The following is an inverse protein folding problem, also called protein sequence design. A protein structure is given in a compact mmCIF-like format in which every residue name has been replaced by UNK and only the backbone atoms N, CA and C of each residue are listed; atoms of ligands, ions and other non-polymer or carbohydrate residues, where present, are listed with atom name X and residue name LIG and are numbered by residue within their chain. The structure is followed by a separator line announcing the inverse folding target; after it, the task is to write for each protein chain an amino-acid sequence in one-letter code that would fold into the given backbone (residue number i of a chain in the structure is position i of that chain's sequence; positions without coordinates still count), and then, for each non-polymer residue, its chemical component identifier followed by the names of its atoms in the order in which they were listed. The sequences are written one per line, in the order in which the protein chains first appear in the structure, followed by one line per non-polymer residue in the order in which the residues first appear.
data_IF_101502930358
#
_entry.id   IF_101502930358
#
_cell.length_a   1.000
_cell.length_b   1.000
_cell.length_c   1.000
_cell.angle_alpha   90.00
_cell.angle_beta   90.00
_cell.angle_gamma   90.00
#
_symmetry.space_group_name_H-M   'P 1'
#
loop_
_entity.id
_entity.type
_entity.pdbx_description
1 polymer ?
#
# COMPACT_ATOMS: atom_id res chain seq x y z
N UNK A 1 7.13 18.59 4.24
CA UNK A 1 5.91 18.08 4.52
C UNK A 1 4.99 18.83 3.79
N UNK A 2 5.04 20.75 3.48
CA UNK A 2 4.25 21.09 2.62
C UNK A 2 3.78 20.54 0.90
N UNK A 3 4.78 19.92 0.23
CA UNK A 3 4.61 19.84 -0.76
C UNK A 3 4.25 18.40 -1.14
N UNK A 4 4.03 17.25 -0.05
CA UNK A 4 3.18 16.15 -0.03
C UNK A 4 1.54 16.61 0.23
N UNK A 5 1.73 17.59 0.82
CA UNK A 5 0.25 18.27 0.94
C UNK A 5 -0.51 18.46 0.14
N UNK A 6 0.18 19.37 -0.83
CA UNK A 6 0.01 19.86 -2.51
C UNK A 6 -0.65 18.42 -2.90
N UNK A 7 0.35 17.53 -3.14
CA UNK A 7 -0.49 16.25 -4.00
C UNK A 7 -1.21 15.73 -3.51
N UNK A 8 -1.21 15.64 -2.26
CA UNK A 8 -2.43 14.24 -1.36
C UNK A 8 -3.98 15.52 -1.44
N UNK A 9 -3.57 16.78 -1.28
CA UNK A 9 -5.05 17.60 -1.57
C UNK A 9 -5.44 17.87 -3.06
N UNK A 10 -4.74 17.53 -4.21
CA UNK A 10 -5.31 17.54 -4.91
C UNK A 10 -5.69 16.36 -5.95
N UNK A 11 -4.78 15.10 -4.95
CA UNK A 11 -5.61 13.99 -5.77
C UNK A 11 -7.22 14.07 -4.53
N UNK A 12 -7.18 13.97 -3.44
CA UNK A 12 -8.03 13.82 -2.48
C UNK A 12 -8.96 14.81 -2.81
N UNK A 13 -8.95 15.83 -3.30
CA UNK A 13 -10.19 16.63 -4.09
C UNK A 13 -11.30 15.91 -5.15
N UNK A 14 -10.45 15.31 -6.27
CA UNK A 14 -10.87 14.23 -6.87
C UNK A 14 -11.58 12.98 -6.27
N UNK A 15 -10.81 12.64 -5.48
CA UNK A 15 -11.49 11.33 -4.72
C UNK A 15 -12.59 11.05 -4.13
N UNK A 16 -12.81 12.49 -3.96
CA UNK A 16 -13.92 12.89 -1.92
C UNK A 16 -14.77 14.04 -3.59
N UNK A 17 -15.28 14.38 -4.72
CA UNK A 17 -16.38 14.59 -5.24
C UNK A 17 -16.17 13.39 -6.13
N UNK A 18 -15.58 12.39 -6.26
CA UNK A 18 -15.83 10.52 -7.14
C UNK A 18 -16.80 10.31 -5.91
N UNK A 19 -16.21 10.27 -4.25
CA UNK A 19 -17.33 9.69 -3.54
C UNK A 19 -18.45 10.18 -3.24
N UNK A 20 -18.71 11.65 -3.23
CA UNK A 20 -20.03 12.44 -3.26
C UNK A 20 -21.16 12.02 -3.92
N UNK A 21 -20.79 11.79 -5.54
CA UNK A 21 -21.47 11.87 -6.60
C UNK A 21 -22.58 11.01 -6.40
N UNK A 22 -23.99 10.31 -5.88
CA UNK A 22 -24.87 9.86 -6.14
C UNK A 22 -25.12 9.17 -7.59
N UNK A 23 -24.88 8.23 -8.27
CA UNK A 23 -25.50 7.80 -9.72
C UNK A 23 -24.71 7.26 -10.24
N UNK A 24 -24.85 6.84 -11.40
CA UNK A 24 -24.21 6.06 -12.72
C UNK A 24 -22.70 7.29 -13.00
N UNK A 25 -21.83 6.70 -12.49
CA UNK A 25 -20.46 7.18 -12.74
C UNK A 25 -19.96 7.86 -11.40
N UNK A 26 -20.28 7.51 -10.37
CA UNK A 26 -20.39 7.54 -8.57
C UNK A 26 -19.37 6.04 -8.40
N UNK A 27 -18.49 6.44 -7.17
CA UNK A 27 -17.75 5.26 -6.67
C UNK A 27 -18.81 4.26 -6.18
N UNK A 28 -19.83 4.89 -5.31
CA UNK A 28 -20.75 4.91 -4.46
C UNK A 28 -22.11 4.33 -4.96
N UNK A 29 -21.89 2.80 -5.12
CA UNK A 29 -22.94 1.98 -6.27
C UNK A 29 -24.49 1.74 -5.00
N UNK A 30 -25.59 1.38 -5.71
CA UNK A 30 -26.69 0.63 -4.85
C UNK A 30 -26.45 -0.30 -4.12
N UNK A 31 -25.86 -1.38 -4.93
CA UNK A 31 -25.01 -2.65 -4.12
C UNK A 31 -23.99 -2.38 -3.33
N UNK A 32 -23.28 -2.04 -2.99
CA UNK A 32 -22.23 -1.30 -1.93
C UNK A 32 -23.27 -0.67 -0.76
N UNK A 33 -24.47 0.21 -1.55
CA UNK A 33 -25.32 0.59 -0.41
C UNK A 33 -26.34 -0.49 0.32
N UNK A 34 -26.62 -1.55 -0.66
CA UNK A 34 -27.27 -2.72 0.07
C UNK A 34 -26.81 -3.60 0.66
N UNK A 35 -25.48 -4.18 0.22
CA UNK A 35 -24.31 -4.51 1.55
C UNK A 35 -23.84 -3.97 2.75
N UNK A 36 -23.80 -2.55 2.75
CA UNK A 36 -23.55 -1.84 4.02
C UNK A 36 -24.78 -1.81 4.80
N UNK A 37 -26.09 -1.77 3.95
CA UNK A 37 -27.43 -1.86 5.07
C UNK A 37 -27.31 -3.49 5.65
N UNK A 38 -26.93 -4.40 4.89
CA UNK A 38 -27.24 -5.99 5.50
C UNK A 38 -26.30 -5.92 6.49
N UNK A 39 -24.95 -5.01 6.51
CA UNK A 39 -24.01 -5.34 7.43
C UNK A 39 -24.57 -4.87 8.40
N UNK A 40 -24.60 -3.46 8.85
CA UNK A 40 -25.44 -2.95 9.92
C UNK A 40 -26.78 -4.08 10.79
N UNK A 41 -27.71 -4.04 9.74
CA UNK A 41 -28.63 -4.84 10.34
C UNK A 41 -28.34 -6.35 10.53
N UNK A 42 -27.04 -6.92 10.76
CA UNK A 42 -26.68 -8.39 10.92
C UNK A 42 -26.10 -7.85 12.41
N UNK A 43 -25.10 -6.87 12.70
CA UNK A 43 -23.80 -6.27 13.46
C UNK A 43 -24.70 -6.86 14.82
N UNK A 44 -26.12 -6.56 15.54
CA UNK A 44 -26.93 -6.62 16.65
C UNK A 44 -26.77 -8.50 16.74
N UNK A 45 -26.41 -9.45 15.82
CA UNK A 45 -26.73 -10.86 15.95
C UNK A 45 -25.47 -11.41 15.90
N UNK A 46 -24.84 -10.68 15.85
CA UNK A 46 -23.13 -11.57 16.27
C UNK A 46 -22.15 -11.16 17.58
N UNK A 47 -21.82 -12.20 18.06
CA UNK A 47 -21.27 -11.78 19.40
C UNK A 47 -19.62 -11.17 19.19
N UNK A 48 -19.19 -10.95 18.16
CA UNK A 48 -17.88 -10.61 18.05
C UNK A 48 -17.68 -10.09 16.33
N UNK A 49 -17.39 -8.52 16.02
CA UNK A 49 -17.10 -8.33 14.58
C UNK A 49 -16.03 -8.30 14.45
N UNK A 50 -15.07 -8.95 13.16
CA UNK A 50 -13.85 -9.05 12.50
C UNK A 50 -13.71 -7.57 11.80
N UNK A 51 -13.30 -6.60 12.04
CA UNK A 51 -12.53 -5.69 11.06
C UNK A 51 -11.26 -5.71 10.20
N UNK A 52 -11.47 -6.08 8.89
CA UNK A 52 -10.00 -6.15 8.38
C UNK A 52 -10.17 -4.74 7.55
N UNK A 53 -8.98 -4.48 8.00
CA UNK A 53 -7.95 -3.42 7.45
C UNK A 53 -6.64 -3.58 6.85
N UNK A 54 -6.63 -2.52 6.09
CA UNK A 54 -5.40 -2.40 5.15
C UNK A 54 -4.08 -1.81 6.02
N UNK A 55 -2.86 -2.77 6.11
CA UNK A 55 -1.78 -2.87 6.83
C UNK A 55 -0.93 -1.39 6.84
N UNK A 56 -0.75 -0.87 5.50
CA UNK A 56 -0.68 -0.24 4.93
C UNK A 56 -1.37 1.25 5.31
N UNK A 57 -2.23 1.29 5.89
CA UNK A 57 -2.99 2.52 6.09
C UNK A 57 -4.08 2.38 7.31
N UNK A 58 -3.71 1.64 8.10
CA UNK A 58 -4.35 1.46 9.50
C UNK A 58 -5.41 2.04 10.05
N UNK A 59 -5.21 3.25 9.71
CA UNK A 59 -6.88 4.53 10.62
C UNK A 59 -7.61 4.72 9.87
N UNK A 60 -6.95 4.98 8.04
CA UNK A 60 -7.42 5.67 7.30
C UNK A 60 -8.42 4.49 6.40
N UNK A 61 -8.10 3.20 6.77
CA UNK A 61 -9.23 1.82 5.85
C UNK A 61 -10.29 1.72 6.84
N UNK A 62 -10.20 2.51 8.05
CA UNK A 62 -11.29 1.71 9.27
C UNK A 62 -12.71 2.42 8.55
N UNK A 63 -13.34 1.30 9.44
CA UNK A 63 -15.11 1.75 9.09
C UNK A 63 -15.75 2.78 9.89
N UNK A 64 -15.97 3.91 9.84
CA UNK A 64 -16.71 4.65 11.11
C UNK A 64 -17.83 4.27 11.14
N UNK A 65 -18.66 3.82 10.52
CA UNK A 65 -19.93 3.68 11.06
C UNK A 65 -19.46 2.04 12.23
N UNK A 66 -18.84 1.12 11.98
CA UNK A 66 -18.41 -0.34 12.92
C UNK A 66 -18.58 0.93 14.23
N UNK A 67 -17.49 1.89 14.33
CA UNK A 67 -17.31 2.31 15.29
C UNK A 67 -18.06 2.74 16.18
N UNK A 68 -19.07 3.53 15.43
CA UNK A 68 -20.55 4.04 16.21
C UNK A 68 -21.89 2.80 16.13
N UNK A 69 -21.77 1.33 16.05
CA UNK A 69 -22.36 0.85 16.28
C UNK A 69 -22.26 -0.48 16.80
N UNK A 70 -20.75 -0.42 17.25
CA UNK A 70 -20.02 -1.62 18.13
C UNK A 70 -19.19 -1.29 19.00
N UNK A 71 -19.72 -1.58 20.59
CA UNK A 71 -18.63 -1.39 21.65
C UNK A 71 -17.28 -2.05 21.19
N UNK A 72 -16.16 -1.51 21.45
CA UNK A 72 -14.74 -1.81 21.44
C UNK A 72 -14.67 -3.50 22.07
N UNK A 73 -15.30 -4.17 22.87
CA UNK A 73 -15.46 -5.23 23.72
C UNK A 73 -16.09 -6.26 22.41
N UNK A 74 -16.74 -5.83 21.65
CA UNK A 74 -17.14 -7.03 20.51
C UNK A 74 -16.45 -6.90 19.25
N UNK A 75 -15.29 -5.93 19.20
CA UNK A 75 -14.61 -5.82 17.91
C UNK A 75 -13.17 -6.18 17.68
N UNK A 76 -12.62 -6.89 16.84
CA UNK A 76 -11.25 -7.52 16.29
C UNK A 76 -10.72 -6.36 15.29
N UNK A 77 -9.46 -5.58 15.43
CA UNK A 77 -8.60 -5.52 14.70
C UNK A 77 -7.92 -5.73 13.61
N UNK A 78 -8.29 -6.70 12.75
CA UNK A 78 -7.02 -7.30 11.65
C UNK A 78 -6.34 -6.28 10.68
N UNK A 79 -4.93 -6.01 10.60
CA UNK A 79 -4.51 -5.60 10.15
C UNK A 79 -3.99 -6.14 8.47
N UNK A 80 -4.56 -6.42 7.73
CA UNK A 80 -3.97 -7.29 6.68
C UNK A 80 -3.39 -6.84 5.63
N UNK A 81 -2.36 -7.49 4.87
CA UNK A 81 -1.14 -7.14 4.16
C UNK A 81 -0.16 -7.02 4.62
N UNK A 82 0.01 -7.34 5.93
CA UNK A 82 1.40 -7.10 6.35
C UNK A 82 2.73 -6.96 5.79
N UNK A 83 2.58 -8.03 4.91
CA UNK A 83 3.89 -8.03 3.94
C UNK A 83 4.10 -7.06 3.27
N UNK A 84 3.25 -6.23 2.39
CA UNK A 84 3.29 -4.98 1.99
C UNK A 84 3.51 -3.25 2.68
N UNK A 85 3.76 -3.76 3.99
CA UNK A 85 3.26 -2.79 5.59
C UNK A 85 5.08 -2.86 5.88
N UNK A 86 4.98 -1.08 6.49
CA UNK A 86 6.54 -1.49 7.28
C UNK A 86 6.50 -1.99 8.34
N UNK A 87 7.01 -3.07 8.90
CA UNK A 87 7.15 -3.56 9.99
C UNK A 87 7.09 -3.20 11.58
N UNK A 88 7.95 -2.10 11.61
CA UNK A 88 7.93 -0.84 12.28
C UNK A 88 6.88 0.25 12.99
N UNK A 89 6.65 0.55 11.84
CA UNK A 89 5.23 1.04 11.90
C UNK A 89 4.03 0.40 12.36
N UNK A 90 4.02 -1.35 11.79
CA UNK A 90 3.06 -1.74 11.96
C UNK A 90 2.93 -2.00 13.47
N UNK A 91 3.95 -2.39 14.25
CA UNK A 91 4.24 -2.65 15.55
C UNK A 91 3.57 -1.41 16.38
N UNK A 92 4.32 -0.45 15.75
CA UNK A 92 3.58 0.86 16.68
C UNK A 92 1.99 0.53 16.37
N UNK A 93 1.23 0.43 15.61
CA UNK A 93 -0.36 0.68 15.05
C UNK A 93 -0.74 -0.40 15.92
N UNK A 94 -0.49 -1.69 16.35
CA UNK A 94 -0.68 -2.96 17.17
C UNK A 94 -0.93 -2.57 18.37
N UNK A 95 0.19 -1.73 18.54
CA UNK A 95 0.52 -1.38 20.14
C UNK A 95 -0.79 0.03 20.28
N UNK A 96 -0.67 0.61 19.17
CA UNK A 96 -1.82 1.31 19.49
C UNK A 96 -3.64 1.18 19.90
N UNK A 97 -3.78 0.47 18.70
CA UNK A 97 -4.89 -0.23 19.24
C UNK A 97 -5.40 -1.10 20.04
N UNK A 98 -4.06 -1.99 20.87
CA UNK A 98 -4.24 -2.35 22.00
C UNK A 98 -4.43 -1.35 23.43
N UNK A 99 -3.81 -0.48 23.34
CA UNK A 99 -3.95 0.74 24.15
C UNK A 99 -5.61 1.13 24.49
N UNK A 100 -6.00 1.15 23.30
CA UNK A 100 -7.52 1.58 22.84
C UNK A 100 -8.16 0.23 23.69
N UNK A 101 -7.70 -0.45 23.84
CA UNK A 101 -8.50 -2.00 24.40
C UNK A 101 -9.05 -2.87 23.32
N UNK A 102 -8.47 -2.62 21.95
CA UNK A 102 -8.94 -3.71 20.91
C UNK A 102 -8.12 -5.13 21.04
N UNK A 103 -8.25 -6.22 20.69
CA UNK A 103 -8.12 -6.98 20.62
C UNK A 103 -7.70 -6.89 18.76
N UNK A 104 -6.29 -6.90 18.82
CA UNK A 104 -6.08 -6.49 17.23
C UNK A 104 -4.81 -7.75 16.68
N UNK A 105 -4.81 -7.98 15.10
CA UNK A 105 -3.60 -9.06 14.68
C UNK A 105 -2.82 -8.26 13.68
N UNK A 106 -1.65 -8.84 13.39
CA UNK A 106 -1.10 -8.42 11.52
C UNK A 106 -1.30 -9.59 11.04
N UNK A 107 -1.64 -9.56 9.76
CA UNK A 107 -1.68 -10.85 9.07
C UNK A 107 -1.33 -10.61 7.67
N UNK A 108 -1.04 -11.80 6.49
CA UNK A 108 -1.00 -11.43 5.36
C UNK A 108 -2.26 -13.02 5.30
N UNK A 109 -3.43 -12.37 4.33
CA UNK A 109 -4.69 -13.07 4.11
C UNK A 109 -4.37 -14.24 3.02
N UNK A 110 -3.76 -13.89 1.90
CA UNK A 110 -2.40 -14.97 1.59
C UNK A 110 -1.57 -16.12 1.80
N UNK A 111 -1.56 -16.05 3.26
CA UNK A 111 -0.57 -17.20 4.07
C UNK A 111 -1.56 -17.64 5.17
N UNK A 112 -1.81 -18.96 4.59
CA UNK A 112 -2.55 -19.80 5.52
C UNK A 112 -2.09 -19.92 6.88
N UNK A 113 -1.25 -19.89 7.14
CA UNK A 113 -0.68 -19.66 8.67
C UNK A 113 -1.29 -18.91 9.16
N UNK A 114 -0.50 -17.63 8.97
CA UNK A 114 -1.31 -16.43 9.38
C UNK A 114 -2.41 -16.32 10.01
N UNK A 115 -3.42 -17.01 9.03
CA UNK A 115 -4.99 -16.81 9.64
C UNK A 115 -5.17 -17.81 10.69
N UNK A 116 -4.50 -18.92 11.01
CA UNK A 116 -4.63 -20.14 11.62
C UNK A 116 -4.45 -19.54 13.59
N UNK A 117 -3.84 -18.01 13.56
CA UNK A 117 -3.60 -17.27 15.00
C UNK A 117 -4.91 -16.93 15.24
N UNK A 118 -6.08 -16.63 14.42
CA UNK A 118 -7.22 -15.77 14.79
C UNK A 118 -7.86 -17.09 14.68
N UNK A 119 -8.16 -18.22 13.82
CA UNK A 119 -9.02 -18.93 13.42
C UNK A 119 -9.14 -20.18 14.25
N UNK A 120 -7.91 -20.53 15.29
CA UNK A 120 -8.02 -21.99 15.30
C UNK A 120 -8.25 -22.06 16.66
N UNK A 121 -8.84 -20.72 17.70
CA UNK A 121 -9.52 -21.03 19.20
C UNK A 121 -9.72 -19.65 19.06
N UNK A 122 -11.19 -19.88 19.93
CA UNK A 122 -12.13 -20.67 20.11
C UNK A 122 -12.87 -20.90 18.32
N UNK A 123 -13.53 -21.80 18.15
CA UNK A 123 -14.34 -22.33 17.35
C UNK A 123 -15.08 -21.04 16.91
N UNK A 124 -14.87 -20.38 15.41
CA UNK A 124 -15.53 -19.09 14.37
C UNK A 124 -16.48 -19.41 13.78
N UNK A 125 -17.86 -19.34 14.15
CA UNK A 125 -18.64 -19.06 12.73
C UNK A 125 -18.78 -17.67 12.04
N UNK A 126 -19.05 -18.09 10.96
CA UNK A 126 -18.51 -16.44 10.14
C UNK A 126 -19.59 -16.39 9.44
N UNK A 127 -20.52 -15.28 9.59
CA UNK A 127 -22.21 -14.94 8.51
C UNK A 127 -21.26 -14.59 7.24
N UNK A 128 -21.19 -15.59 5.95
CA UNK A 128 -20.61 -14.93 4.73
C UNK A 128 -21.52 -13.78 4.39
N UNK A 129 -20.89 -11.74 4.19
CA UNK A 129 -21.30 -11.19 3.95
C UNK A 129 -20.41 -10.47 3.56
N UNK A 130 -19.84 -11.17 2.26
CA UNK A 130 -18.65 -10.29 1.74
C UNK A 130 -18.53 -8.82 1.75
N UNK A 131 -18.12 -8.00 2.82
CA UNK A 131 -18.48 -6.00 2.57
C UNK A 131 -18.05 -5.35 1.99
N UNK A 132 -18.55 -5.02 0.82
CA UNK A 132 -18.09 -3.94 0.41
C UNK A 132 -18.80 -2.78 1.04
N UNK A 133 -18.11 -1.49 1.80
CA UNK A 133 -18.52 -0.75 2.61
C UNK A 133 -17.75 0.67 2.44
N UNK A 134 -19.13 1.33 2.24
CA UNK A 134 -18.39 2.92 1.99
C UNK A 134 -17.60 3.37 3.03
N UNK A 135 -16.21 4.18 2.18
CA UNK A 135 -15.73 4.34 2.82
C UNK A 135 -16.05 6.10 3.12
N UNK A 136 -16.05 6.58 4.20
CA UNK A 136 -15.86 8.15 4.16
C UNK A 136 -15.00 8.68 4.10
N UNK A 137 -14.72 9.30 3.07
CA UNK A 137 -13.43 10.37 3.07
C UNK A 137 -14.13 11.73 3.34
N UNK A 138 -12.94 11.78 4.84
CA UNK A 138 -13.09 13.40 6.01
C UNK A 138 -12.34 14.11 5.43
N UNK A 139 -11.09 14.52 4.52
CA UNK A 139 -10.04 14.81 4.31
C UNK A 139 -9.02 14.15 3.10
N UNK A 140 -8.82 15.52 2.18
CA UNK A 140 -8.26 15.00 1.22
C UNK A 140 -6.90 13.85 1.54
N UNK A 141 -5.96 14.30 2.16
CA UNK A 141 -4.97 13.05 2.47
C UNK A 141 -5.53 11.41 2.49
N UNK A 142 -6.55 11.45 3.33
CA UNK A 142 -7.50 9.98 3.62
C UNK A 142 -7.66 9.64 1.59
N UNK A 143 -8.50 10.73 0.69
CA UNK A 143 -8.70 10.13 -0.10
C UNK A 143 -7.29 9.79 -1.34
N UNK A 144 -6.37 10.73 -1.25
CA UNK A 144 -4.73 10.15 -1.56
C UNK A 144 -4.37 8.31 -1.25
N UNK A 145 -4.70 8.34 0.21
CA UNK A 145 -4.20 7.33 0.60
C UNK A 145 -4.99 5.97 0.08
N UNK A 146 -6.20 5.92 0.60
CA UNK A 146 -7.43 5.12 -0.41
C UNK A 146 -6.86 4.32 -1.92
N UNK A 147 -6.79 5.87 -2.69
CA UNK A 147 -6.59 6.07 -3.93
C UNK A 147 -5.39 5.20 -3.89
N UNK A 148 -4.16 5.43 -3.55
CA UNK A 148 -2.86 4.51 -4.00
C UNK A 148 -2.76 3.29 -3.39
N UNK A 149 -3.35 2.68 -2.40
CA UNK A 149 -3.59 1.31 -1.83
C UNK A 149 -4.37 0.79 -2.66
N UNK A 150 -5.15 1.16 -3.66
CA UNK A 150 -5.62 0.32 -4.22
C UNK A 150 -7.15 0.26 -4.21
N UNK A 151 -7.84 0.91 -3.02
CA UNK A 151 -8.96 0.82 -2.93
C UNK A 151 -10.38 1.21 -3.39
N UNK A 152 -10.07 1.93 -4.48
CA UNK A 152 -10.41 2.89 -5.55
C UNK A 152 -10.04 2.83 -7.54
N UNK A 153 -10.71 2.20 -7.80
CA UNK A 153 -10.05 2.48 -9.22
C UNK A 153 -9.63 3.85 -9.77
N UNK A 154 -8.13 3.20 -10.45
CA UNK A 154 -7.12 4.30 -10.80
C UNK A 154 -7.47 5.27 -11.88
N UNK A 155 -8.29 4.70 -12.70
CA UNK A 155 -8.86 5.23 -13.74
C UNK A 155 -9.59 6.29 -13.27
N UNK A 156 -10.81 6.27 -12.76
CA UNK A 156 -11.94 7.65 -12.34
C UNK A 156 -10.78 8.69 -11.31
N UNK A 157 -9.35 8.39 -10.82
CA UNK A 157 -8.38 9.48 -10.40
C UNK A 157 -7.73 9.89 -11.47
N UNK A 158 -6.99 9.07 -12.38
CA UNK A 158 -5.80 9.50 -12.90
C UNK A 158 -4.88 8.84 -12.04
N UNK A 159 -4.10 8.00 -13.57
CA UNK A 159 -2.68 7.01 -13.01
C UNK A 159 -1.82 7.51 -12.90
N UNK A 160 -1.59 8.94 -13.57
CA UNK A 160 -0.21 9.58 -13.83
C UNK A 160 -0.26 10.21 -12.27
N UNK A 161 -1.48 11.34 -12.42
CA UNK A 161 -1.28 11.65 -11.07
C UNK A 161 -1.30 10.97 -9.32
N UNK A 162 -1.48 9.89 -9.46
CA UNK A 162 -1.37 9.03 -8.45
C UNK A 162 0.09 8.48 -8.42
N UNK A 163 0.44 8.30 -10.05
CA UNK A 163 2.29 8.14 -9.25
C UNK A 163 2.85 8.80 -9.28
N UNK A 164 2.43 10.41 -9.79
CA UNK A 164 3.21 11.58 -8.79
C UNK A 164 3.28 11.33 -7.56
N UNK A 165 2.24 11.01 -6.70
CA UNK A 165 1.83 11.30 -5.57
C UNK A 165 2.73 9.74 -5.04
N UNK A 166 2.62 8.58 -5.67
CA UNK A 166 3.82 7.97 -5.07
C UNK A 166 5.18 7.90 -5.36
N UNK A 167 5.47 9.04 -6.12
CA UNK A 167 7.06 8.96 -6.17
C UNK A 167 6.96 10.01 -5.25
N UNK A 168 6.15 10.86 -5.27
CA UNK A 168 6.56 11.97 -3.95
C UNK A 168 6.49 11.41 -2.54
N UNK A 169 6.10 10.49 -2.01
CA UNK A 169 6.03 9.56 -0.86
C UNK A 169 7.65 8.61 -0.57
N UNK A 170 7.91 8.10 -1.97
CA UNK A 170 9.02 7.58 -2.38
C UNK A 170 10.32 8.45 -1.95
N UNK A 171 10.47 9.97 -2.43
CA UNK A 171 11.59 10.83 -2.58
C UNK A 171 11.79 11.09 -1.10
N UNK A 172 10.39 11.20 -0.44
CA UNK A 172 10.66 12.29 1.17
C UNK A 172 10.76 10.78 1.91
N UNK A 173 10.61 9.57 1.34
CA UNK A 173 11.17 8.08 2.35
C UNK A 173 12.81 7.75 2.37
N UNK A 174 13.42 6.74 3.36
CA UNK A 174 13.96 5.94 3.83
C UNK A 174 14.36 4.99 2.83
N UNK A 175 13.03 4.80 2.29
CA UNK A 175 13.15 3.31 1.84
C UNK A 175 13.46 3.21 0.35
N UNK A 176 13.76 4.15 -0.20
CA UNK A 176 14.72 3.99 -1.62
C UNK A 176 16.19 3.68 -1.42
N UNK A 177 16.54 3.97 0.15
CA UNK A 177 18.14 4.17 0.44
C UNK A 177 18.29 2.26 0.58
N UNK A 178 17.35 1.53 0.94
CA UNK A 178 17.86 0.12 1.13
C UNK A 178 18.25 -0.63 -0.76
N UNK A 179 18.04 0.25 -1.69
CA UNK A 179 18.20 -0.11 -2.89
C UNK A 179 20.12 0.16 -3.09
N UNK A 180 20.61 0.91 -2.46
CA UNK A 180 21.86 1.18 -2.46
C UNK A 180 22.62 -0.14 -3.34
N UNK A 181 22.43 -1.34 -2.23
CA UNK A 181 23.46 -2.17 -2.58
C UNK A 181 23.55 -3.31 -3.43
N UNK A 182 22.34 -2.76 -4.35
CA UNK A 182 21.60 -3.38 -5.62
C UNK A 182 23.26 -3.49 -6.74
N UNK A 183 23.93 -2.64 -6.59
CA UNK A 183 24.98 -2.55 -8.01
C UNK A 183 25.77 -3.94 -7.50
N UNK A 184 26.05 -4.46 -6.12
CA UNK A 184 27.34 -5.74 -6.67
C UNK A 184 26.51 -6.89 -6.92
N UNK A 185 25.37 -7.19 -7.39
CA UNK A 185 24.97 -9.05 -7.71
C UNK A 185 24.56 -8.78 -8.57
N UNK A 186 25.53 -8.06 -10.20
CA UNK A 186 25.56 -8.18 -11.09
C UNK A 186 26.73 -8.93 -11.69
N UNK A 187 27.84 -8.66 -11.08
CA UNK A 187 29.01 -9.83 -10.61
C UNK A 187 29.02 -11.10 -10.40
N UNK A 188 28.46 -11.51 -9.59
CA UNK A 188 28.39 -12.73 -8.13
C UNK A 188 27.39 -13.55 -9.38
N UNK A 189 26.59 -13.02 -10.49
CA UNK A 189 25.81 -14.45 -11.23
C UNK A 189 26.70 -14.57 -12.14
N UNK A 190 27.82 -14.16 -13.03
CA UNK A 190 28.39 -15.01 -14.00
C UNK A 190 29.50 -15.45 -13.34
N UNK A 191 30.08 -15.47 -11.81
CA UNK A 191 30.93 -16.21 -11.14
C UNK A 191 30.63 -17.75 -10.42
N UNK A 192 29.52 -17.73 -10.46
CA UNK A 192 28.43 -18.80 -9.62
C UNK A 192 28.21 -20.06 -10.41
N UNK A 193 28.41 -20.25 -11.48
CA UNK A 193 28.00 -21.70 -12.36
C UNK A 193 29.22 -22.66 -11.99
N UNK A 194 29.94 -22.54 -11.16
CA UNK A 194 30.92 -23.35 -10.59
C UNK A 194 30.95 -23.52 -8.99
N UNK A 195 30.65 -25.05 -8.71
CA UNK A 195 30.79 -25.26 -7.25
C UNK A 195 29.56 -25.02 -6.38
N UNK A 196 28.59 -25.54 -6.04
CA UNK A 196 28.54 -26.55 -5.17
C UNK A 196 29.43 -27.25 -3.77
N UNK A 197 29.11 -26.96 -2.84
CA UNK A 197 29.82 -27.82 -2.00
C UNK A 197 29.16 -27.03 -0.07
N UNK A 198 28.28 -27.65 0.42
CA UNK A 198 28.12 -27.58 1.66
C UNK A 198 28.65 -26.23 2.71
N UNK A 199 28.23 -25.49 3.81
CA UNK A 199 28.20 -26.04 5.43
C UNK A 199 26.50 -25.04 5.91
N UNK A 200 26.67 -26.20 6.27
CA UNK A 200 24.89 -25.61 7.31
C UNK A 200 25.38 -24.60 8.51
N UNK A 201 24.46 -23.15 8.20
CA UNK A 201 24.54 -22.60 9.72
C UNK A 201 23.85 -21.57 9.86
N UNK A 202 22.70 -20.73 9.43
CA UNK A 202 22.09 -19.50 9.33
C UNK A 202 20.87 -19.20 9.11
N UNK A 203 19.99 -20.37 9.70
CA UNK A 203 18.65 -20.41 9.08
C UNK A 203 17.21 -19.85 9.65
N UNK A 204 17.15 -18.72 10.55
CA UNK A 204 16.03 -18.12 11.02
C UNK A 204 16.10 -16.70 10.46
N UNK A 205 17.02 -15.58 9.73
CA UNK A 205 16.32 -14.97 9.57
C UNK A 205 16.22 -14.39 8.27
N UNK A 206 16.27 -15.34 7.13
CA UNK A 206 16.33 -15.70 5.95
C UNK A 206 14.90 -16.11 5.43
N UNK A 207 14.41 -16.29 5.96
CA UNK A 207 13.19 -16.92 5.80
C UNK A 207 11.80 -16.56 5.87
N UNK A 208 11.70 -15.03 5.90
CA UNK A 208 10.36 -14.14 5.55
C UNK A 208 10.85 -13.27 4.64
N UNK A 209 11.59 -13.59 3.62
CA UNK A 209 11.92 -12.39 2.92
C UNK A 209 11.77 -12.64 1.18
N UNK A 210 10.73 -14.03 1.57
CA UNK A 210 10.91 -15.45 0.03
C UNK A 210 9.54 -15.44 -0.20
N UNK A 211 8.25 -14.55 -0.10
CA UNK A 211 7.19 -15.56 -0.29
C UNK A 211 6.58 -14.26 -1.22
N UNK A 212 6.79 -14.51 -2.61
CA UNK A 212 6.06 -14.29 -3.65
C UNK A 212 6.68 -15.01 -5.32
N UNK A 213 5.60 -16.28 -5.73
CA UNK A 213 6.14 -16.79 -6.95
C UNK A 213 6.95 -15.56 -7.48
N UNK A 214 7.76 -15.16 -7.99
CA UNK A 214 8.39 -14.47 -9.33
C UNK A 214 8.54 -15.18 -10.24
N UNK A 215 7.62 -15.35 -11.09
CA UNK A 215 8.08 -15.03 -12.38
C UNK A 215 9.58 -14.23 -12.68
N UNK A 216 10.77 -15.30 -12.74
CA UNK A 216 12.04 -14.81 -12.75
C UNK A 216 12.44 -13.43 -13.82
N UNK A 217 11.61 -13.70 -14.96
CA UNK A 217 11.36 -12.43 -15.96
C UNK A 217 11.45 -11.34 -15.46
N UNK A 218 10.37 -10.72 -14.57
CA UNK A 218 10.04 -9.39 -13.94
C UNK A 218 11.30 -8.99 -12.69
N UNK A 219 11.99 -9.58 -12.16
CA UNK A 219 13.22 -9.26 -11.43
C UNK A 219 13.76 -8.66 -11.90
N UNK A 220 14.25 -9.05 -12.72
CA UNK A 220 15.74 -7.84 -13.83
C UNK A 220 14.77 -6.10 -13.85
N UNK A 221 13.61 -6.42 -14.21
CA UNK A 221 12.78 -4.62 -14.90
C UNK A 221 12.77 -4.43 -13.38
N UNK A 222 12.45 -4.93 -12.16
CA UNK A 222 12.49 -4.08 -10.78
C UNK A 222 13.51 -3.62 -10.35
N UNK A 223 14.86 -4.75 -10.27
CA UNK A 223 16.20 -4.31 -10.24
C UNK A 223 16.53 -2.87 -11.33
N UNK A 224 16.41 -2.90 -12.32
CA UNK A 224 16.19 -1.68 -13.36
C UNK A 224 15.38 -0.25 -13.02
N UNK A 225 14.16 -0.76 -12.58
CA UNK A 225 13.14 0.32 -11.23
C UNK A 225 14.04 1.28 -10.36
N UNK A 226 14.38 0.06 -9.18
CA UNK A 226 14.91 0.69 -8.47
C UNK A 226 16.74 1.37 -8.40
N UNK A 227 17.17 0.70 -9.28
CA UNK A 227 18.22 1.43 -9.83
C UNK A 227 18.44 2.93 -10.11
N UNK A 228 17.31 3.00 -11.32
CA UNK A 228 17.14 4.26 -11.79
C UNK A 228 16.77 5.15 -11.04
N UNK A 229 15.81 4.72 -9.76
CA UNK A 229 14.91 5.47 -9.36
C UNK A 229 16.37 5.71 -7.93
N UNK A 230 16.65 5.30 -7.49
CA UNK A 230 17.94 5.62 -6.26
C UNK A 230 19.00 6.65 -6.92
N UNK A 231 19.49 6.03 -7.90
CA UNK A 231 20.18 6.98 -8.70
C UNK A 231 19.96 8.37 -8.98
N UNK A 232 18.45 8.61 -9.56
CA UNK A 232 18.11 9.83 -9.88
C UNK A 232 18.21 10.49 -8.08
N UNK A 233 17.20 10.13 -7.17
CA UNK A 233 17.06 10.48 -5.85
C UNK A 233 18.35 10.77 -5.66
N UNK A 234 19.36 10.17 -4.99
CA UNK A 234 21.08 10.45 -4.44
C UNK A 234 21.57 11.26 -5.45
N UNK A 235 21.46 11.73 -7.10
CA UNK A 235 22.18 12.83 -7.19
C UNK A 235 21.70 13.47 -7.62
N UNK A 236 20.25 14.09 -6.98
CA UNK A 236 19.34 14.91 -7.20
C UNK A 236 20.01 16.42 -6.22
N UNK A 237 20.06 17.51 -6.74
CA UNK A 237 20.98 18.49 -5.36
C UNK A 237 20.02 19.71 -5.35
N UNK A 238 18.57 19.41 -5.62
CA UNK A 238 17.51 20.06 -5.11
C UNK A 238 16.82 20.16 -4.02
N UNK A 239 16.22 20.96 -3.27
CA UNK A 239 15.37 20.65 -2.49
C UNK A 239 14.04 20.42 -2.41
N UNK A 240 13.60 18.78 -1.67
CA UNK A 240 12.51 18.15 -2.15
C UNK A 240 11.19 18.64 -1.00
N UNK A 241 11.78 19.56 0.03
CA UNK A 241 10.53 20.41 0.45
C UNK A 241 9.67 21.31 -0.66
N UNK A 242 10.62 21.83 -1.73
CA UNK A 242 9.94 22.97 -2.18
C UNK A 242 9.23 22.40 -3.60
N UNK A 243 7.88 22.34 -3.72
CA UNK A 243 7.42 21.93 -5.03
C UNK A 243 7.83 21.87 -6.30
N UNK A 244 8.27 22.94 -6.80
CA UNK A 244 8.81 23.33 -8.08
C UNK A 244 10.07 22.04 -8.10
N UNK A 245 10.56 21.69 -6.97
CA UNK A 245 12.07 20.80 -7.31
C UNK A 245 11.66 19.46 -7.12
N UNK A 246 10.63 19.45 -6.67
CA UNK A 246 9.59 17.87 -6.63
C UNK A 246 9.12 17.40 -7.72
N UNK A 247 8.55 18.62 -8.13
CA UNK A 247 7.92 18.35 -9.82
C UNK A 247 8.91 18.36 -10.45
N UNK A 248 10.46 18.50 -10.86
CA UNK A 248 11.19 18.49 -11.29
C UNK A 248 12.02 17.03 -11.24
N UNK A 249 12.33 16.95 -9.79
CA UNK A 249 12.67 15.30 -9.93
C UNK A 249 11.35 14.49 -10.39
N UNK A 250 10.30 14.43 -10.20
CA UNK A 250 9.41 13.20 -10.82
C UNK A 250 9.22 13.24 -12.24
N UNK A 251 9.69 14.25 -12.98
CA UNK A 251 9.57 14.37 -14.45
C UNK A 251 10.64 13.66 -14.39
N UNK A 252 11.98 13.99 -14.10
CA UNK A 252 12.90 13.09 -14.60
C UNK A 252 12.99 11.60 -14.07
N UNK A 253 11.99 11.02 -12.99
CA UNK A 253 11.84 9.78 -13.29
C UNK A 253 10.94 9.39 -13.72
N UNK A 254 9.80 10.04 -14.82
CA UNK A 254 9.15 9.22 -15.34
C UNK A 254 9.77 9.10 -16.61
N UNK A 255 10.78 10.29 -17.07
CA UNK A 255 11.29 9.53 -18.31
C UNK A 255 12.52 9.01 -18.25
N UNK A 256 13.43 8.62 -17.33
CA UNK A 256 14.01 7.62 -17.15
C UNK A 256 13.64 5.90 -16.72
N UNK A 257 12.13 6.23 -16.17
CA UNK A 257 11.29 4.31 -15.87
C UNK A 257 10.55 4.55 -16.97
N UNK A 258 10.74 5.28 -18.46
CA UNK A 258 9.91 4.61 -19.58
C UNK A 258 11.13 3.72 -20.46
N UNK A 259 12.19 4.04 -19.92
CA UNK A 259 13.52 3.07 -20.67
C UNK A 259 13.50 1.70 -20.07
N UNK A 260 13.16 1.95 -18.49
CA UNK A 260 13.71 1.17 -17.29
C UNK A 260 12.35 0.00 -17.54
N UNK A 261 11.35 0.57 -17.86
CA UNK A 261 10.19 -0.54 -17.53
C UNK A 261 9.60 -0.79 -19.21
N UNK A 262 10.33 -0.63 -20.28
CA UNK A 262 10.47 -0.98 -21.55
C UNK A 262 9.11 -0.75 -22.21
N UNK A 263 8.88 0.48 -22.30
CA UNK A 263 7.41 1.31 -22.56
C UNK A 263 7.85 1.70 -24.15
N UNK A 264 7.20 1.26 -25.07
CA UNK A 264 7.05 1.78 -26.36
C UNK A 264 5.81 1.95 -26.76
N UNK A 265 5.61 3.45 -26.95
CA UNK A 265 4.12 4.66 -27.41
C UNK A 265 4.57 5.91 -28.43
N UNK A 266 3.45 5.63 -29.09
CA UNK A 266 3.96 7.24 -29.93
C UNK A 266 3.84 8.57 -29.12
N UNK A 267 2.85 8.01 -28.45
CA UNK A 267 2.14 9.55 -28.18
C UNK A 267 3.12 9.81 -26.55
N UNK A 268 3.23 10.88 -26.08
CA UNK A 268 3.79 11.53 -25.05
C UNK A 268 2.36 11.21 -23.38
N UNK A 269 1.56 11.32 -23.95
CA UNK A 269 0.70 10.98 -23.04
C UNK A 269 0.24 9.55 -22.25
N UNK A 270 0.14 8.70 -23.70
CA UNK A 270 -0.26 7.53 -23.33
C UNK A 270 1.14 6.84 -23.04
N UNK A 271 2.57 7.52 -22.76
CA UNK A 271 3.71 6.54 -22.36
C UNK A 271 3.96 7.04 -21.04
N UNK A 272 3.21 7.83 -20.16
CA UNK A 272 3.16 8.88 -18.85
C UNK A 272 2.22 7.54 -18.17
N UNK A 273 1.39 7.40 -18.98
CA UNK A 273 0.13 6.67 -17.93
C UNK A 273 0.57 4.96 -18.01
N UNK A 274 1.20 4.55 -19.14
CA UNK A 274 1.78 3.28 -19.14
C UNK A 274 3.14 3.06 -17.84
N UNK A 275 3.85 4.24 -18.03
CA UNK A 275 4.97 3.85 -17.08
C UNK A 275 4.28 3.92 -15.63
N UNK A 276 3.10 4.79 -15.36
CA UNK A 276 1.97 5.24 -14.40
C UNK A 276 1.49 4.16 -13.68
N UNK A 277 0.87 3.34 -14.66
CA UNK A 277 -0.12 1.72 -14.59
C UNK A 277 1.53 0.90 -13.87
N UNK A 278 2.06 0.63 -14.48
CA UNK A 278 3.31 -0.58 -13.78
C UNK A 278 4.14 -0.23 -12.71
N UNK A 279 4.45 1.43 -13.00
CA UNK A 279 4.90 1.71 -11.57
C UNK A 279 3.64 1.49 -10.14
N UNK A 280 2.51 1.69 -10.67
CA UNK A 280 1.61 1.52 -9.30
C UNK A 280 1.33 0.09 -8.90
N UNK A 281 1.20 -0.96 -10.30
CA UNK A 281 1.62 -2.11 -9.63
C UNK A 281 3.07 -2.63 -8.93
N UNK A 282 3.72 -2.52 -9.87
CA UNK A 282 5.11 -2.37 -8.49
C UNK A 282 4.82 -1.88 -7.33
N UNK A 283 4.48 -0.79 -6.43
CA UNK A 283 4.22 -0.20 -5.41
C UNK A 283 2.91 -1.44 -4.78
N UNK A 284 2.01 -1.44 -5.51
CA UNK A 284 1.03 -2.73 -5.10
C UNK A 284 1.60 -3.79 -4.42
N UNK A 285 2.29 -4.62 -5.31
CA UNK A 285 2.56 -5.70 -5.09
C UNK A 285 4.22 -5.68 -4.00
N UNK A 286 4.35 -4.55 -3.33
CA UNK A 286 5.50 -4.58 -2.52
C UNK A 286 6.93 -4.85 -2.96
N UNK A 287 7.03 -4.85 -4.31
CA UNK A 287 8.14 -4.95 -5.28
C UNK A 287 8.86 -3.56 -5.04
N UNK A 288 8.49 -2.23 -4.54
CA UNK A 288 8.96 -1.06 -4.39
C UNK A 288 9.24 -0.43 -3.16
N UNK A 289 9.40 -1.74 -2.02
CA UNK A 289 9.16 -1.86 -0.82
C UNK A 289 8.39 -1.76 -0.02
N UNK A 290 7.83 -1.55 1.49
CA UNK A 290 7.12 -1.30 2.08
C UNK A 290 6.63 -0.53 2.83
N UNK A 291 5.21 0.06 2.78
CA UNK A 291 4.87 0.97 3.53
C UNK A 291 3.81 1.63 4.37
N UNK A 292 3.68 1.95 5.11
CA UNK A 292 2.55 2.37 6.07
C UNK A 292 2.53 3.61 6.16
N UNK A 293 1.57 4.57 5.71
CA UNK A 293 1.49 5.53 5.12
C UNK A 293 0.49 6.69 6.47
N UNK A 294 -0.09 5.77 7.41
CA UNK A 294 -0.65 7.01 8.21
C UNK A 294 0.38 6.43 9.37
N UNK A 295 0.50 7.86 9.84
CA UNK A 295 1.16 7.56 11.33
C UNK A 295 0.41 7.57 12.55
N UNK A 296 0.85 6.97 13.00
CA UNK A 296 0.20 6.45 14.85
C UNK A 296 0.41 8.25 15.39
N UNK A 297 -0.71 8.94 15.90
CA UNK A 297 -0.56 9.86 16.32
C UNK A 297 0.12 9.29 17.52
N UNK A 298 1.70 10.47 17.87
CA UNK A 298 2.14 10.16 19.37
C UNK A 298 1.11 10.42 20.21
N UNK A 299 1.43 9.79 21.56
CA UNK A 299 0.43 9.85 22.37
C UNK A 299 0.86 11.51 23.24
N UNK A 300 -0.32 12.22 22.70
CA UNK A 300 -0.12 13.84 23.63
C UNK A 300 -0.56 13.19 24.93
#
# INVERSE_FOLDING_TARGET
MATLASFSSRLGAVVRELASKKGPGGWYSRHMAAAERAILDRIPLVDLVVEVRDARIPSTSAFECLRKACCSHKQVIVLNKLDLADNFLTERWLKHFKNQNYITYGLNAHNKDSIKEIASHPNLYVLDSPGILRLKIAHNEMGAKLALTGAMEDFLIGEYDLARYFLAILNLSEEYKRWEKLKDTLDDTLSSVSLEKHVVGRDTIQRKLRQYPSDHTQDFIVKDVRQTLFKIISSFEGHLEKENDMEKIIESQFIALQEALKVSSESSEDRYKAVAVKLLNLYRTGRLGCYTLDLVSSEV
#
